data_IF_375484209570
#
_entry.id   IF_375484209570
#
_cell.length_a   1.000
_cell.length_b   1.000
_cell.length_c   1.000
_cell.angle_alpha   90.00
_cell.angle_beta   90.00
_cell.angle_gamma   90.00
#
_symmetry.space_group_name_H-M   'P 1'
#
loop_
_entity.id
_entity.type
_entity.pdbx_description
1 polymer ?
2 branched ?
3 water ?
#
# COMPACT_ATOMS: atom_id res chain seq x y z
N UNK A 25 -35.47 8.14 -4.76
CA UNK A 25 -34.09 7.60 -4.95
C UNK A 25 -33.83 6.40 -4.01
N UNK A 26 -33.03 5.44 -4.50
CA UNK A 26 -32.38 4.46 -3.63
C UNK A 26 -31.11 5.13 -3.08
N UNK A 27 -31.00 5.10 -1.78
CA UNK A 27 -29.83 5.63 -1.09
C UNK A 27 -28.92 4.51 -0.61
N UNK A 28 -27.71 4.55 -1.07
CA UNK A 28 -26.64 3.63 -0.69
C UNK A 28 -25.70 4.30 0.30
N UNK A 29 -25.03 3.48 1.13
CA UNK A 29 -23.93 3.91 1.95
C UNK A 29 -22.62 3.28 1.47
N UNK A 30 -21.55 4.03 1.58
CA UNK A 30 -20.19 3.61 1.16
C UNK A 30 -19.18 4.08 2.18
N UNK A 31 -18.34 3.17 2.65
CA UNK A 31 -17.28 3.45 3.59
C UNK A 31 -15.93 3.26 2.93
N UNK A 32 -15.00 4.19 3.20
CA UNK A 32 -13.61 4.11 2.69
C UNK A 32 -12.74 4.99 3.52
N UNK A 33 -11.44 4.72 3.49
CA UNK A 33 -10.48 5.67 4.09
C UNK A 33 -10.09 6.80 3.16
N UNK A 34 -10.63 6.85 1.94
CA UNK A 34 -10.24 7.90 1.04
C UNK A 34 -10.63 9.27 1.57
N UNK A 35 -9.67 10.19 1.58
CA UNK A 35 -9.88 11.56 2.03
C UNK A 35 -10.25 12.46 0.83
N UNK A 36 -10.32 13.75 1.07
CA UNK A 36 -10.76 14.75 0.07
C UNK A 36 -10.00 14.73 -1.26
N UNK A 37 -8.72 14.48 -1.25
CA UNK A 37 -7.88 14.49 -2.50
C UNK A 37 -7.76 13.13 -3.11
N UNK A 38 -8.58 12.17 -2.62
CA UNK A 38 -8.55 10.78 -3.01
C UNK A 38 -9.86 10.36 -3.69
N UNK A 39 -9.87 9.20 -4.32
CA UNK A 39 -10.93 8.93 -5.25
C UNK A 39 -12.35 8.89 -4.71
N UNK A 40 -12.61 8.16 -3.64
CA UNK A 40 -14.01 7.82 -3.37
C UNK A 40 -14.98 8.98 -3.18
N UNK A 41 -14.65 9.98 -2.34
CA UNK A 41 -15.70 11.03 -2.17
C UNK A 41 -15.93 11.85 -3.43
N UNK A 42 -14.93 11.95 -4.27
CA UNK A 42 -15.04 12.68 -5.53
C UNK A 42 -15.83 11.90 -6.55
N UNK A 43 -15.59 10.59 -6.64
CA UNK A 43 -16.40 9.71 -7.47
C UNK A 43 -17.85 9.72 -7.06
N UNK A 44 -18.08 9.74 -5.76
CA UNK A 44 -19.43 9.79 -5.23
C UNK A 44 -20.18 11.07 -5.63
N UNK A 45 -19.49 12.22 -5.57
CA UNK A 45 -20.13 13.44 -6.00
C UNK A 45 -20.49 13.41 -7.47
N UNK A 46 -19.60 12.88 -8.31
CA UNK A 46 -19.90 12.75 -9.72
C UNK A 46 -21.07 11.80 -10.00
N UNK A 47 -21.10 10.67 -9.28
CA UNK A 47 -22.17 9.69 -9.42
C UNK A 47 -23.49 10.36 -9.03
N UNK A 48 -23.51 11.03 -7.89
CA UNK A 48 -24.76 11.63 -7.42
C UNK A 48 -25.32 12.67 -8.38
N UNK A 49 -24.45 13.35 -9.12
CA UNK A 49 -24.88 14.37 -10.08
C UNK A 49 -25.59 13.75 -11.28
N UNK A 50 -25.44 12.44 -11.50
CA UNK A 50 -26.11 11.77 -12.60
C UNK A 50 -27.66 11.78 -12.44
N UNK A 51 -28.14 11.90 -11.22
CA UNK A 51 -29.59 11.88 -10.92
C UNK A 51 -30.25 10.67 -11.56
N UNK A 52 -29.59 9.52 -11.39
CA UNK A 52 -30.01 8.28 -12.05
C UNK A 52 -30.92 7.39 -11.18
N UNK A 53 -31.48 7.97 -10.12
CA UNK A 53 -32.34 7.22 -9.23
C UNK A 53 -31.59 6.63 -8.04
N UNK A 54 -30.29 6.85 -7.98
CA UNK A 54 -29.43 6.29 -6.92
C UNK A 54 -28.58 7.45 -6.34
N UNK A 55 -28.46 7.50 -5.01
CA UNK A 55 -27.60 8.42 -4.31
C UNK A 55 -26.73 7.66 -3.36
N UNK A 56 -25.51 8.15 -3.14
CA UNK A 56 -24.58 7.55 -2.23
C UNK A 56 -24.23 8.53 -1.13
N UNK A 57 -24.31 8.03 0.08
CA UNK A 57 -23.83 8.73 1.28
C UNK A 57 -22.50 8.13 1.69
N UNK A 58 -21.57 9.00 1.99
CA UNK A 58 -20.17 8.60 2.26
C UNK A 58 -19.83 8.65 3.73
N UNK A 59 -19.08 7.64 4.19
CA UNK A 59 -18.41 7.75 5.52
C UNK A 59 -16.92 7.52 5.31
N UNK A 60 -16.12 8.47 5.81
CA UNK A 60 -14.65 8.43 5.73
C UNK A 60 -14.14 7.78 7.01
N UNK A 61 -13.43 6.66 6.90
CA UNK A 61 -12.79 5.98 8.05
C UNK A 61 -11.25 6.22 8.14
N UNK A 62 -10.61 5.85 9.24
CA UNK A 62 -9.12 5.70 9.36
C UNK A 62 -8.61 4.36 8.97
N UNK A 63 -7.35 4.28 8.54
CA UNK A 63 -6.76 3.00 8.08
C UNK A 63 -7.02 1.84 9.01
N UNK A 64 -6.73 2.16 10.29
CA UNK A 64 -6.75 1.23 11.41
C UNK A 64 -8.16 0.94 11.76
N UNK A 65 -9.17 1.65 11.18
CA UNK A 65 -10.52 1.15 11.47
C UNK A 65 -11.31 0.57 10.35
N UNK A 66 -10.71 0.43 9.19
CA UNK A 66 -11.48 -0.13 8.12
C UNK A 66 -11.90 -1.58 8.47
N UNK A 67 -10.98 -2.45 8.87
CA UNK A 67 -11.34 -3.82 9.23
C UNK A 67 -12.23 -3.89 10.47
N UNK A 68 -11.82 -3.26 11.52
CA UNK A 68 -12.53 -3.38 12.81
C UNK A 68 -13.95 -2.83 12.71
N UNK A 69 -14.10 -1.64 12.13
CA UNK A 69 -15.40 -1.03 12.05
C UNK A 69 -16.32 -1.80 11.10
N UNK A 70 -15.75 -2.32 10.01
CA UNK A 70 -16.44 -3.08 8.94
C UNK A 70 -17.02 -4.35 9.57
N UNK A 71 -16.15 -5.08 10.27
CA UNK A 71 -16.50 -6.36 10.84
C UNK A 71 -17.48 -6.16 12.01
N UNK A 72 -17.32 -5.11 12.82
CA UNK A 72 -18.28 -4.76 13.88
C UNK A 72 -19.64 -4.53 13.25
N UNK A 73 -19.68 -3.77 12.16
CA UNK A 73 -20.98 -3.36 11.58
C UNK A 73 -21.66 -4.62 11.00
N UNK A 74 -20.91 -5.48 10.30
CA UNK A 74 -21.50 -6.65 9.74
C UNK A 74 -22.03 -7.56 10.87
N UNK A 75 -21.31 -7.67 11.98
CA UNK A 75 -21.75 -8.47 13.11
C UNK A 75 -23.00 -7.92 13.80
N UNK A 76 -23.08 -6.59 13.76
CA UNK A 76 -24.18 -5.87 14.37
C UNK A 76 -25.42 -5.79 13.48
N UNK A 77 -25.21 -5.96 12.17
CA UNK A 77 -26.26 -5.90 11.20
C UNK A 77 -26.48 -4.60 10.49
N UNK A 78 -25.50 -3.73 10.51
CA UNK A 78 -25.58 -2.42 9.85
C UNK A 78 -24.36 -2.06 9.08
N UNK A 79 -23.78 -3.05 8.43
CA UNK A 79 -22.71 -2.73 7.45
C UNK A 79 -23.23 -1.85 6.34
N UNK A 80 -22.33 -1.10 5.73
CA UNK A 80 -22.73 -0.28 4.60
C UNK A 80 -23.06 -1.14 3.40
N UNK A 81 -23.58 -0.53 2.35
CA UNK A 81 -23.74 -1.28 1.09
C UNK A 81 -22.40 -1.60 0.45
N UNK A 82 -21.52 -0.61 0.39
CA UNK A 82 -20.24 -0.75 -0.29
C UNK A 82 -19.11 -0.38 0.66
N UNK A 83 -17.99 -1.11 0.51
CA UNK A 83 -16.74 -0.78 1.18
C UNK A 83 -15.61 -0.83 0.18
N UNK A 84 -14.57 -0.04 0.43
CA UNK A 84 -13.28 -0.19 -0.18
C UNK A 84 -12.37 -0.77 0.90
N UNK A 85 -12.04 -2.06 0.72
CA UNK A 85 -11.32 -2.88 1.73
C UNK A 85 -9.90 -3.13 1.21
N UNK A 86 -8.93 -3.20 2.13
CA UNK A 86 -7.53 -3.41 1.71
C UNK A 86 -7.42 -4.85 1.15
N UNK A 87 -6.69 -5.01 0.05
CA UNK A 87 -6.70 -6.31 -0.61
C UNK A 87 -6.35 -7.50 0.31
N UNK A 88 -5.40 -7.41 1.27
CA UNK A 88 -5.11 -8.59 2.07
C UNK A 88 -6.25 -9.00 3.00
N UNK A 89 -7.21 -8.10 3.25
CA UNK A 89 -8.32 -8.37 4.10
C UNK A 89 -9.49 -9.00 3.40
N UNK A 90 -9.47 -9.01 2.08
CA UNK A 90 -10.65 -9.40 1.33
C UNK A 90 -11.06 -10.85 1.65
N UNK A 91 -10.05 -11.75 1.75
CA UNK A 91 -10.36 -13.17 1.89
C UNK A 91 -11.06 -13.44 3.21
N UNK A 92 -10.68 -12.75 4.28
CA UNK A 92 -11.34 -12.94 5.57
C UNK A 92 -12.86 -12.68 5.46
N UNK A 93 -13.22 -11.54 4.88
CA UNK A 93 -14.61 -11.18 4.73
C UNK A 93 -15.32 -12.15 3.76
N UNK A 94 -14.68 -12.45 2.64
CA UNK A 94 -15.31 -13.27 1.64
C UNK A 94 -15.57 -14.68 2.18
N UNK A 95 -14.59 -15.24 2.88
CA UNK A 95 -14.67 -16.62 3.43
C UNK A 95 -15.74 -16.71 4.51
N UNK A 96 -16.04 -15.62 5.17
CA UNK A 96 -16.97 -15.55 6.31
C UNK A 96 -18.42 -15.26 5.84
N UNK A 97 -18.65 -15.08 4.53
CA UNK A 97 -19.95 -14.75 4.00
C UNK A 97 -20.37 -13.28 4.11
N UNK A 98 -19.47 -12.43 4.53
CA UNK A 98 -19.75 -10.98 4.71
C UNK A 98 -19.91 -10.25 3.42
N UNK A 99 -19.38 -10.75 2.29
CA UNK A 99 -19.46 -10.06 1.01
C UNK A 99 -20.42 -10.76 0.04
N UNK A 100 -21.12 -9.93 -0.72
CA UNK A 100 -21.95 -10.42 -1.77
C UNK A 100 -21.16 -11.07 -2.91
N UNK A 101 -21.63 -12.23 -3.39
CA UNK A 101 -21.12 -12.88 -4.58
C UNK A 101 -21.58 -12.08 -5.78
N UNK A 102 -20.62 -11.44 -6.46
CA UNK A 102 -20.93 -10.59 -7.61
C UNK A 102 -20.59 -11.25 -8.95
N UNK A 103 -20.39 -12.61 -8.90
CA UNK A 103 -20.00 -13.30 -10.14
C UNK A 103 -20.98 -13.08 -11.28
N UNK A 104 -22.27 -13.27 -11.00
CA UNK A 104 -23.28 -13.19 -12.07
C UNK A 104 -23.43 -11.74 -12.58
N UNK A 105 -23.37 -10.75 -11.67
CA UNK A 105 -23.48 -9.34 -12.13
C UNK A 105 -22.25 -8.92 -12.94
N UNK A 106 -21.07 -9.43 -12.57
CA UNK A 106 -19.84 -9.19 -13.38
C UNK A 106 -20.03 -9.79 -14.77
N UNK A 107 -20.53 -11.03 -14.83
CA UNK A 107 -20.71 -11.65 -16.15
C UNK A 107 -21.63 -10.89 -17.10
N UNK A 108 -22.67 -10.26 -16.55
CA UNK A 108 -23.63 -9.46 -17.34
C UNK A 108 -23.04 -8.11 -17.73
N UNK A 109 -22.08 -7.61 -16.98
CA UNK A 109 -21.53 -6.29 -17.22
C UNK A 109 -20.57 -6.26 -18.40
N UNK A 110 -20.64 -5.21 -19.19
CA UNK A 110 -19.51 -4.92 -20.08
C UNK A 110 -18.57 -3.85 -19.57
N UNK A 111 -18.98 -3.13 -18.54
CA UNK A 111 -18.09 -2.16 -17.90
C UNK A 111 -17.00 -2.83 -17.08
N UNK A 112 -17.42 -3.83 -16.33
CA UNK A 112 -16.53 -4.62 -15.54
C UNK A 112 -16.27 -5.95 -16.24
N UNK A 113 -15.04 -6.08 -16.75
CA UNK A 113 -14.63 -7.30 -17.47
C UNK A 113 -13.45 -7.87 -16.74
N UNK A 114 -13.52 -9.15 -16.41
CA UNK A 114 -12.42 -9.75 -15.66
C UNK A 114 -11.11 -9.70 -16.42
N UNK A 115 -11.17 -9.74 -17.76
CA UNK A 115 -10.00 -9.62 -18.61
C UNK A 115 -9.22 -8.35 -18.37
N UNK A 116 -9.90 -7.31 -17.90
CA UNK A 116 -9.24 -6.02 -17.73
C UNK A 116 -8.24 -5.95 -16.59
N UNK A 117 -8.42 -6.80 -15.62
CA UNK A 117 -7.71 -6.67 -14.34
C UNK A 117 -6.38 -7.41 -14.33
N UNK A 118 -5.39 -6.83 -13.67
CA UNK A 118 -4.14 -7.59 -13.42
C UNK A 118 -4.53 -8.84 -12.61
N UNK A 119 -3.79 -9.97 -12.86
CA UNK A 119 -4.21 -11.24 -12.18
C UNK A 119 -4.18 -11.18 -10.64
N UNK A 120 -3.20 -10.51 -10.07
CA UNK A 120 -3.06 -10.51 -8.65
C UNK A 120 -4.23 -9.80 -7.96
N UNK A 121 -4.53 -8.57 -8.38
CA UNK A 121 -5.69 -7.90 -7.79
C UNK A 121 -6.98 -8.70 -7.98
N UNK A 122 -7.16 -9.27 -9.16
CA UNK A 122 -8.38 -10.03 -9.40
C UNK A 122 -8.48 -11.23 -8.49
N UNK A 123 -7.35 -11.94 -8.33
CA UNK A 123 -7.33 -13.09 -7.44
C UNK A 123 -7.71 -12.70 -6.01
N UNK A 124 -7.31 -11.50 -5.62
CA UNK A 124 -7.56 -11.08 -4.24
C UNK A 124 -9.05 -10.91 -3.90
N UNK A 125 -9.90 -10.70 -4.92
CA UNK A 125 -11.36 -10.59 -4.68
C UNK A 125 -12.08 -11.92 -4.79
N UNK A 126 -11.34 -12.99 -5.06
CA UNK A 126 -11.97 -14.27 -5.34
C UNK A 126 -11.95 -15.13 -4.08
N UNK A 127 -12.93 -16.02 -3.96
CA UNK A 127 -12.94 -16.98 -2.91
C UNK A 127 -13.81 -18.14 -3.43
N UNK A 128 -13.22 -19.33 -3.32
CA UNK A 128 -13.91 -20.58 -3.73
C UNK A 128 -14.51 -20.51 -5.11
N UNK A 129 -13.72 -20.01 -6.04
CA UNK A 129 -14.13 -19.96 -7.49
C UNK A 129 -15.29 -19.02 -7.78
N UNK A 130 -15.43 -17.99 -6.94
CA UNK A 130 -16.42 -16.95 -7.13
C UNK A 130 -15.81 -15.59 -6.91
N UNK A 131 -16.39 -14.57 -7.51
CA UNK A 131 -15.97 -13.19 -7.28
C UNK A 131 -16.76 -12.53 -6.15
N UNK A 132 -16.06 -11.97 -5.19
CA UNK A 132 -16.62 -11.30 -4.06
C UNK A 132 -16.21 -9.82 -3.98
N UNK A 133 -15.87 -9.25 -5.11
CA UNK A 133 -15.58 -7.84 -5.22
C UNK A 133 -15.03 -7.52 -6.57
N UNK A 134 -14.58 -6.26 -6.72
CA UNK A 134 -13.97 -5.73 -7.93
C UNK A 134 -12.78 -4.90 -7.51
N UNK A 135 -11.56 -5.15 -8.05
CA UNK A 135 -10.44 -4.30 -7.63
C UNK A 135 -10.73 -2.84 -7.84
N UNK A 136 -10.28 -2.03 -6.86
CA UNK A 136 -10.40 -0.57 -6.94
C UNK A 136 -9.15 0.04 -7.55
N UNK A 137 -7.98 -0.29 -7.03
CA UNK A 137 -6.70 0.26 -7.50
C UNK A 137 -5.62 -0.71 -7.11
N UNK A 138 -4.40 -0.41 -7.54
CA UNK A 138 -3.27 -1.27 -7.15
C UNK A 138 -2.05 -0.39 -6.96
N UNK A 139 -1.07 -0.84 -6.15
CA UNK A 139 0.13 -0.05 -5.93
C UNK A 139 1.26 -0.92 -5.44
N UNK A 140 2.44 -0.28 -5.32
CA UNK A 140 3.48 -0.79 -4.44
C UNK A 140 4.30 0.40 -4.02
N UNK A 141 5.35 0.16 -3.23
CA UNK A 141 6.22 1.21 -2.73
C UNK A 141 7.49 1.29 -3.58
N UNK A 142 8.11 2.48 -3.50
CA UNK A 142 9.37 2.79 -4.18
C UNK A 142 10.10 3.86 -3.41
N UNK A 143 11.24 4.32 -3.89
CA UNK A 143 12.08 5.21 -3.14
C UNK A 143 12.07 6.65 -3.73
N UNK A 144 11.44 7.54 -3.00
CA UNK A 144 11.49 8.97 -3.28
C UNK A 144 12.79 9.55 -2.74
N UNK A 145 13.34 10.55 -3.45
CA UNK A 145 14.54 11.19 -2.95
C UNK A 145 14.55 12.68 -3.30
N UNK A 146 15.11 13.47 -2.38
CA UNK A 146 15.18 14.93 -2.50
C UNK A 146 16.49 15.23 -3.24
N UNK A 147 16.38 15.60 -4.51
CA UNK A 147 17.52 15.85 -5.36
C UNK A 147 18.34 17.04 -4.91
N UNK A 148 17.68 18.05 -4.32
CA UNK A 148 18.43 19.19 -3.82
C UNK A 148 19.30 18.81 -2.64
N UNK A 149 18.79 18.02 -1.72
CA UNK A 149 19.65 17.55 -0.66
C UNK A 149 20.77 16.61 -1.11
N UNK A 150 20.49 15.75 -2.08
CA UNK A 150 21.53 14.93 -2.69
C UNK A 150 22.66 15.84 -3.23
N UNK A 151 22.32 16.83 -4.03
CA UNK A 151 23.32 17.71 -4.63
C UNK A 151 24.13 18.38 -3.55
N UNK A 152 23.46 18.92 -2.54
CA UNK A 152 24.18 19.67 -1.45
C UNK A 152 25.15 18.80 -0.69
N UNK A 153 24.86 17.51 -0.57
CA UNK A 153 25.73 16.57 0.12
C UNK A 153 26.95 16.14 -0.75
N UNK A 154 27.02 16.57 -2.00
CA UNK A 154 28.04 16.12 -2.94
C UNK A 154 27.69 14.79 -3.63
N UNK A 155 26.45 14.30 -3.46
CA UNK A 155 26.01 13.09 -4.11
C UNK A 155 25.55 13.41 -5.55
N UNK A 156 25.34 12.36 -6.32
CA UNK A 156 24.92 12.48 -7.70
C UNK A 156 23.42 12.23 -7.74
N UNK A 157 22.66 13.30 -7.89
CA UNK A 157 21.21 13.21 -7.95
C UNK A 157 20.64 12.41 -9.13
N UNK A 158 21.46 12.19 -10.14
CA UNK A 158 21.06 11.36 -11.27
C UNK A 158 21.32 9.87 -11.02
N UNK A 159 21.95 9.55 -9.90
CA UNK A 159 22.33 8.16 -9.63
C UNK A 159 21.98 7.83 -8.18
N UNK A 160 20.67 7.74 -7.91
CA UNK A 160 20.27 7.35 -6.55
C UNK A 160 20.71 5.93 -6.16
N UNK A 161 20.67 5.60 -4.87
CA UNK A 161 21.09 4.30 -4.38
C UNK A 161 20.42 3.13 -5.10
N UNK A 162 21.24 2.14 -5.44
CA UNK A 162 20.79 0.91 -6.11
C UNK A 162 20.85 -0.30 -5.23
N UNK A 163 21.62 -0.26 -4.14
CA UNK A 163 21.81 -1.37 -3.22
C UNK A 163 21.52 -0.91 -1.79
N UNK A 164 21.31 -1.87 -0.89
CA UNK A 164 21.09 -1.52 0.49
C UNK A 164 22.31 -0.81 1.05
N UNK A 165 23.52 -1.24 0.70
CA UNK A 165 24.72 -0.57 1.26
C UNK A 165 24.76 0.89 0.79
N UNK A 166 24.44 1.10 -0.49
CA UNK A 166 24.41 2.47 -1.00
C UNK A 166 23.32 3.28 -0.27
N UNK A 167 22.19 2.68 -0.05
CA UNK A 167 21.08 3.36 0.60
C UNK A 167 21.48 3.79 2.02
N UNK A 168 22.09 2.87 2.76
CA UNK A 168 22.51 3.18 4.12
C UNK A 168 23.60 4.26 4.13
N UNK A 169 24.59 4.13 3.25
CA UNK A 169 25.63 5.13 3.23
C UNK A 169 25.11 6.53 2.82
N UNK A 170 24.19 6.57 1.87
CA UNK A 170 23.54 7.84 1.51
C UNK A 170 22.76 8.39 2.70
N UNK A 171 22.04 7.52 3.40
CA UNK A 171 21.28 7.97 4.55
C UNK A 171 22.19 8.53 5.65
N UNK A 172 23.34 7.91 5.88
CA UNK A 172 24.33 8.45 6.82
C UNK A 172 24.75 9.87 6.40
N UNK A 173 25.16 10.05 5.17
CA UNK A 173 25.59 11.35 4.72
C UNK A 173 24.51 12.41 4.79
N UNK A 174 23.30 12.03 4.44
CA UNK A 174 22.17 12.97 4.37
C UNK A 174 21.53 13.29 5.70
N UNK A 175 21.87 12.53 6.74
CA UNK A 175 21.39 12.80 8.13
C UNK A 175 22.14 14.01 8.67
N UNK A 176 21.35 15.08 8.93
CA UNK A 176 21.90 16.38 9.34
C UNK A 176 21.07 16.94 10.47
N UNK A 177 21.36 16.55 11.71
CA UNK A 177 20.57 17.01 12.87
C UNK A 177 20.53 18.52 13.03
N UNK A 178 21.58 19.20 12.60
CA UNK A 178 21.61 20.67 12.64
C UNK A 178 20.36 21.26 12.00
N UNK A 179 19.84 20.62 10.94
CA UNK A 179 18.64 21.11 10.28
C UNK A 179 17.46 20.16 10.48
N UNK A 180 17.56 19.28 11.48
CA UNK A 180 16.50 18.29 11.76
C UNK A 180 16.17 17.51 10.46
N UNK A 181 17.20 17.07 9.75
CA UNK A 181 17.02 16.24 8.55
C UNK A 181 17.46 14.82 8.89
N UNK A 182 16.56 13.88 8.68
CA UNK A 182 16.86 12.45 8.69
C UNK A 182 17.23 12.05 7.28
N UNK A 183 18.14 11.09 7.16
CA UNK A 183 18.44 10.56 5.84
C UNK A 183 17.31 9.84 5.14
N UNK A 184 16.43 9.20 5.92
CA UNK A 184 15.34 8.46 5.28
C UNK A 184 14.11 8.47 6.17
N UNK A 185 12.94 8.29 5.55
CA UNK A 185 11.69 8.08 6.21
C UNK A 185 11.03 6.85 5.67
N UNK A 186 10.40 6.13 6.59
CA UNK A 186 9.70 4.90 6.24
C UNK A 186 8.72 4.60 7.38
N UNK A 187 8.14 3.39 7.41
CA UNK A 187 7.27 3.02 8.50
C UNK A 187 7.55 1.61 8.97
N UNK A 188 7.63 1.48 10.32
CA UNK A 188 7.69 0.20 10.97
C UNK A 188 6.57 -0.01 11.97
N UNK A 189 5.46 0.71 11.74
CA UNK A 189 4.39 0.75 12.71
C UNK A 189 3.85 -0.65 12.95
N UNK A 190 3.44 -0.91 14.20
CA UNK A 190 2.94 -2.23 14.64
C UNK A 190 1.51 -2.42 14.19
N UNK A 191 1.32 -2.44 12.89
CA UNK A 191 0.04 -2.77 12.27
C UNK A 191 0.42 -3.12 10.81
N UNK A 192 -0.51 -3.16 9.86
CA UNK A 192 -0.17 -3.54 8.48
C UNK A 192 0.89 -2.68 7.81
N UNK A 193 1.04 -1.45 8.31
CA UNK A 193 2.04 -0.52 7.72
C UNK A 193 3.43 -1.17 7.77
N UNK A 194 3.86 -1.66 8.94
CA UNK A 194 5.18 -2.20 9.09
C UNK A 194 5.37 -3.47 8.24
N UNK A 195 4.36 -4.33 8.21
CA UNK A 195 4.47 -5.56 7.44
C UNK A 195 4.59 -5.26 5.95
N UNK A 196 3.77 -4.33 5.47
CA UNK A 196 3.78 -3.97 4.06
C UNK A 196 5.12 -3.35 3.69
N UNK A 197 5.72 -2.59 4.61
CA UNK A 197 7.01 -1.97 4.36
C UNK A 197 8.16 -2.99 4.43
N UNK A 198 8.05 -4.00 5.30
CA UNK A 198 9.16 -4.94 5.51
C UNK A 198 9.23 -6.01 4.46
N UNK A 199 8.06 -6.53 4.05
CA UNK A 199 8.05 -7.65 3.14
C UNK A 199 8.90 -7.44 1.88
N UNK A 200 8.94 -6.24 1.26
CA UNK A 200 9.83 -6.08 0.09
C UNK A 200 11.31 -6.40 0.41
N UNK A 201 11.79 -5.89 1.55
CA UNK A 201 13.16 -6.13 1.94
C UNK A 201 13.39 -7.62 2.11
N UNK A 202 12.53 -8.30 2.86
CA UNK A 202 12.67 -9.70 3.05
C UNK A 202 12.59 -10.49 1.74
N UNK A 203 11.65 -10.14 0.89
CA UNK A 203 11.47 -10.82 -0.39
C UNK A 203 12.65 -10.63 -1.31
N UNK A 204 13.17 -9.42 -1.37
CA UNK A 204 14.34 -9.19 -2.23
C UNK A 204 15.51 -10.06 -1.78
N UNK A 205 15.61 -10.28 -0.47
CA UNK A 205 16.68 -11.12 0.07
C UNK A 205 16.39 -12.61 0.04
N UNK A 206 15.27 -13.03 -0.57
CA UNK A 206 14.99 -14.44 -0.79
C UNK A 206 13.91 -15.07 0.10
N UNK A 207 13.35 -14.33 1.04
CA UNK A 207 12.34 -14.84 1.96
C UNK A 207 10.94 -14.59 1.41
N UNK A 208 9.96 -15.12 2.10
CA UNK A 208 8.56 -14.86 1.82
C UNK A 208 7.82 -14.83 3.17
N UNK A 209 6.56 -14.41 3.19
CA UNK A 209 5.87 -14.51 4.46
C UNK A 209 5.69 -15.94 4.98
N UNK A 210 5.78 -16.93 4.09
CA UNK A 210 5.71 -18.34 4.45
C UNK A 210 7.05 -18.89 4.92
N UNK A 211 8.10 -18.09 4.74
CA UNK A 211 9.47 -18.49 5.09
C UNK A 211 10.24 -17.21 5.51
N UNK A 212 9.80 -16.62 6.63
CA UNK A 212 10.19 -15.23 6.96
C UNK A 212 11.48 -15.14 7.76
N UNK A 213 12.07 -16.28 8.11
CA UNK A 213 13.27 -16.32 8.94
C UNK A 213 14.51 -16.81 8.24
N UNK A 214 14.58 -16.63 6.93
CA UNK A 214 15.82 -16.89 6.23
C UNK A 214 16.94 -15.95 6.65
N UNK A 215 18.18 -16.30 6.31
CA UNK A 215 19.28 -15.42 6.60
C UNK A 215 19.12 -14.06 5.90
N UNK A 216 18.54 -14.06 4.69
CA UNK A 216 18.27 -12.79 4.01
C UNK A 216 17.27 -11.90 4.73
N UNK A 217 16.22 -12.50 5.27
CA UNK A 217 15.25 -11.74 6.08
C UNK A 217 15.90 -11.16 7.33
N UNK A 218 16.74 -11.95 7.96
CA UNK A 218 17.48 -11.50 9.12
C UNK A 218 18.35 -10.26 8.75
N UNK A 219 19.04 -10.33 7.61
CA UNK A 219 19.84 -9.19 7.11
C UNK A 219 18.98 -7.96 6.85
N UNK A 220 17.77 -8.17 6.34
CA UNK A 220 16.83 -7.05 6.12
C UNK A 220 16.51 -6.39 7.44
N UNK A 221 16.18 -7.20 8.43
CA UNK A 221 15.83 -6.62 9.70
C UNK A 221 17.00 -5.97 10.42
N UNK A 222 18.20 -6.53 10.27
CA UNK A 222 19.42 -5.91 10.80
C UNK A 222 19.64 -4.55 10.14
N UNK A 223 19.29 -4.44 8.84
CA UNK A 223 19.46 -3.19 8.13
C UNK A 223 18.48 -2.14 8.67
N UNK A 224 17.23 -2.52 8.88
CA UNK A 224 16.31 -1.63 9.56
C UNK A 224 16.82 -1.20 10.92
N UNK A 225 17.40 -2.11 11.67
CA UNK A 225 17.96 -1.77 12.98
C UNK A 225 19.05 -0.71 12.84
N UNK A 226 19.88 -0.81 11.81
CA UNK A 226 20.90 0.18 11.57
C UNK A 226 20.28 1.55 11.34
N UNK A 227 19.24 1.61 10.52
CA UNK A 227 18.59 2.91 10.21
C UNK A 227 18.09 3.60 11.45
N UNK A 228 17.52 2.84 12.35
CA UNK A 228 17.02 3.41 13.57
C UNK A 228 18.09 3.67 14.63
N UNK A 229 18.96 2.70 14.84
CA UNK A 229 20.03 2.82 15.86
C UNK A 229 20.94 4.00 15.57
N UNK A 230 21.28 4.20 14.30
CA UNK A 230 22.13 5.30 13.93
C UNK A 230 21.40 6.62 13.72
N UNK A 231 20.11 6.62 14.03
CA UNK A 231 19.26 7.87 14.02
C UNK A 231 19.24 8.42 12.56
N UNK A 232 19.26 7.50 11.58
CA UNK A 232 19.13 7.88 10.19
C UNK A 232 17.65 8.06 9.78
N UNK A 233 16.75 7.56 10.61
CA UNK A 233 15.30 7.71 10.52
C UNK A 233 14.79 8.06 11.87
N UNK A 234 13.64 8.72 11.95
CA UNK A 234 13.05 9.13 13.22
C UNK A 234 12.75 7.92 14.13
N UNK A 235 12.85 8.09 15.45
CA UNK A 235 12.27 7.08 16.34
C UNK A 235 10.77 6.89 16.16
N UNK A 236 10.10 7.90 15.62
CA UNK A 236 8.67 7.83 15.37
C UNK A 236 8.32 6.84 14.24
N UNK A 237 9.33 6.39 13.48
CA UNK A 237 9.14 5.35 12.51
C UNK A 237 8.43 4.11 13.11
N UNK A 238 8.66 3.86 14.40
CA UNK A 238 8.11 2.71 15.07
C UNK A 238 6.61 2.79 15.28
N UNK A 239 6.03 4.00 15.20
CA UNK A 239 4.63 4.22 15.56
C UNK A 239 3.83 5.05 14.54
N UNK A 240 4.44 5.39 13.41
CA UNK A 240 3.88 6.36 12.50
C UNK A 240 3.62 5.70 11.15
N UNK A 241 2.51 6.06 10.49
CA UNK A 241 2.12 5.54 9.19
C UNK A 241 3.06 6.01 8.10
N UNK A 242 3.04 5.31 6.97
CA UNK A 242 3.73 5.73 5.75
C UNK A 242 3.31 7.15 5.35
N UNK A 243 2.02 7.41 5.40
CA UNK A 243 1.45 8.72 5.08
C UNK A 243 2.08 9.81 5.99
N UNK A 244 2.03 9.58 7.28
CA UNK A 244 2.59 10.61 8.17
C UNK A 244 4.09 10.70 8.07
N UNK A 245 4.79 9.61 7.81
CA UNK A 245 6.25 9.67 7.59
C UNK A 245 6.56 10.53 6.35
N UNK A 246 5.80 10.32 5.28
CA UNK A 246 6.11 11.03 4.04
C UNK A 246 5.88 12.52 4.13
N UNK A 247 4.96 12.93 5.01
CA UNK A 247 4.77 14.36 5.26
C UNK A 247 6.07 15.01 5.70
N UNK A 248 6.90 14.30 6.47
CA UNK A 248 8.22 14.82 6.91
C UNK A 248 9.17 14.95 5.73
N UNK A 249 9.10 14.04 4.77
CA UNK A 249 9.84 14.17 3.51
C UNK A 249 9.40 15.46 2.75
N UNK A 250 8.09 15.63 2.64
CA UNK A 250 7.56 16.76 1.92
C UNK A 250 8.03 18.07 2.54
N UNK A 251 8.17 18.08 3.89
CA UNK A 251 8.60 19.26 4.64
C UNK A 251 10.07 19.49 4.62
N UNK A 252 10.84 18.63 3.95
CA UNK A 252 12.32 18.79 3.89
C UNK A 252 13.06 18.22 5.06
N UNK A 253 12.39 17.42 5.87
CA UNK A 253 13.02 16.82 7.07
C UNK A 253 13.40 15.36 6.96
N UNK A 254 13.26 14.80 5.79
CA UNK A 254 13.80 13.47 5.47
C UNK A 254 14.30 13.51 4.05
N UNK A 255 15.52 13.07 3.78
CA UNK A 255 16.10 13.19 2.45
C UNK A 255 15.57 12.20 1.42
N UNK A 256 15.01 11.11 1.94
CA UNK A 256 14.48 10.00 1.15
C UNK A 256 13.23 9.55 1.83
N UNK A 257 12.34 8.91 1.06
CA UNK A 257 11.10 8.35 1.63
C UNK A 257 10.72 7.08 0.89
N UNK A 258 10.42 6.02 1.64
CA UNK A 258 9.93 4.78 1.02
C UNK A 258 8.40 4.80 1.16
N UNK A 259 7.68 5.01 0.05
CA UNK A 259 6.22 5.11 0.11
C UNK A 259 5.64 4.83 -1.29
N UNK A 260 4.32 5.06 -1.41
CA UNK A 260 3.56 4.65 -2.60
C UNK A 260 3.11 5.80 -3.48
N UNK A 261 2.39 5.46 -4.57
CA UNK A 261 1.93 6.50 -5.51
C UNK A 261 0.88 7.41 -4.85
N UNK A 262 0.24 6.94 -3.79
CA UNK A 262 -0.76 7.74 -3.07
C UNK A 262 -0.15 9.03 -2.50
N UNK A 263 1.18 9.12 -2.48
CA UNK A 263 1.84 10.38 -1.99
C UNK A 263 1.92 11.44 -3.04
N UNK A 264 1.82 11.10 -4.30
CA UNK A 264 2.21 11.98 -5.37
C UNK A 264 1.46 13.33 -5.39
N UNK A 265 0.14 13.27 -5.36
CA UNK A 265 -0.61 14.51 -5.54
C UNK A 265 -0.34 15.52 -4.40
N UNK A 266 -0.29 15.01 -3.20
CA UNK A 266 0.05 15.86 -2.05
C UNK A 266 1.51 16.37 -2.14
N UNK A 267 2.43 15.50 -2.53
CA UNK A 267 3.84 15.88 -2.67
C UNK A 267 4.01 17.02 -3.69
N UNK A 268 3.28 16.94 -4.79
CA UNK A 268 3.38 18.01 -5.80
C UNK A 268 2.99 19.37 -5.22
N UNK A 269 2.02 19.41 -4.31
CA UNK A 269 1.67 20.66 -3.67
C UNK A 269 2.60 21.08 -2.54
N UNK A 270 3.13 20.11 -1.79
CA UNK A 270 3.76 20.39 -0.50
C UNK A 270 5.28 20.39 -0.55
N UNK A 271 5.90 19.55 -1.42
CA UNK A 271 7.36 19.48 -1.43
C UNK A 271 7.93 20.64 -2.24
N UNK A 272 8.72 21.48 -1.57
CA UNK A 272 9.30 22.69 -2.17
C UNK A 272 10.72 22.48 -2.56
N UNK A 273 10.97 21.39 -3.26
CA UNK A 273 12.28 21.00 -3.74
C UNK A 273 12.13 20.08 -4.94
N UNK A 274 13.23 19.87 -5.65
CA UNK A 274 13.25 18.92 -6.75
C UNK A 274 13.41 17.51 -6.22
N UNK A 275 12.65 16.56 -6.75
CA UNK A 275 12.66 15.21 -6.29
C UNK A 275 12.53 14.21 -7.39
N UNK A 276 12.96 12.99 -7.09
CA UNK A 276 12.82 11.87 -8.01
C UNK A 276 12.29 10.63 -7.29
N UNK A 277 12.07 9.61 -8.11
CA UNK A 277 11.61 8.34 -7.56
C UNK A 277 12.40 7.23 -8.24
N UNK A 278 12.92 6.27 -7.51
CA UNK A 278 13.63 5.14 -8.13
C UNK A 278 13.12 3.86 -7.56
N UNK A 279 13.50 2.76 -8.21
CA UNK A 279 13.15 1.42 -7.73
C UNK A 279 13.70 1.21 -6.33
N UNK A 280 13.07 0.32 -5.57
CA UNK A 280 13.64 -0.02 -4.27
C UNK A 280 15.07 -0.58 -4.44
N UNK A 281 16.04 -0.11 -3.61
CA UNK A 281 17.37 -0.73 -3.65
C UNK A 281 17.30 -2.20 -3.27
N UNK A 282 18.24 -2.95 -3.83
CA UNK A 282 18.30 -4.41 -3.63
C UNK A 282 19.50 -4.78 -2.75
N UNK A 283 19.44 -5.96 -2.13
CA UNK A 283 20.48 -6.31 -1.17
C UNK A 283 21.83 -6.56 -1.79
N UNK A 284 21.85 -7.09 -2.99
CA UNK A 284 23.06 -7.24 -3.81
C UNK A 284 22.60 -6.92 -5.24
N UNK A 285 23.55 -6.61 -6.15
CA UNK A 285 23.11 -6.31 -7.52
C UNK A 285 22.49 -7.46 -8.26
N UNK A 286 22.76 -8.71 -7.84
CA UNK A 286 22.14 -9.85 -8.57
C UNK A 286 20.77 -10.21 -8.01
N UNK A 287 20.24 -9.46 -7.06
CA UNK A 287 18.87 -9.69 -6.55
C UNK A 287 17.87 -8.85 -7.37
N UNK A 288 16.84 -9.51 -7.93
CA UNK A 288 15.78 -8.70 -8.55
C UNK A 288 14.97 -7.92 -7.52
N UNK A 289 14.34 -6.85 -7.99
CA UNK A 289 13.37 -6.11 -7.17
C UNK A 289 12.19 -7.02 -6.84
N UNK A 290 11.55 -6.73 -5.70
CA UNK A 290 10.30 -7.41 -5.31
C UNK A 290 9.62 -6.49 -4.29
N UNK A 291 8.32 -6.63 -4.13
CA UNK A 291 7.59 -5.81 -3.15
C UNK A 291 6.25 -6.44 -2.88
N UNK A 292 5.42 -5.82 -2.04
CA UNK A 292 4.11 -6.33 -1.73
C UNK A 292 3.05 -5.55 -2.53
N UNK A 293 2.05 -6.28 -2.99
CA UNK A 293 0.95 -5.74 -3.78
C UNK A 293 0.02 -4.93 -2.88
N UNK A 294 -0.08 -3.64 -3.15
CA UNK A 294 -0.88 -2.76 -2.35
C UNK A 294 -2.23 -2.38 -3.00
N UNK A 295 -3.01 -1.73 -2.17
CA UNK A 295 -4.23 -1.04 -2.52
C UNK A 295 -5.50 -1.91 -2.34
N UNK A 296 -6.61 -1.25 -2.61
CA UNK A 296 -7.95 -1.65 -2.15
C UNK A 296 -8.83 -2.26 -3.23
N UNK A 297 -9.86 -2.93 -2.76
CA UNK A 297 -10.91 -3.52 -3.57
C UNK A 297 -12.26 -3.01 -3.17
N UNK A 298 -13.14 -2.85 -4.18
CA UNK A 298 -14.56 -2.64 -3.89
C UNK A 298 -15.20 -3.94 -3.49
N UNK A 299 -16.12 -3.87 -2.54
CA UNK A 299 -16.96 -5.01 -2.18
C UNK A 299 -18.33 -4.51 -1.75
N UNK A 300 -19.32 -5.37 -1.90
CA UNK A 300 -20.69 -5.12 -1.50
C UNK A 300 -20.95 -6.05 -0.33
N UNK A 301 -21.50 -5.53 0.77
CA UNK A 301 -21.81 -6.40 1.92
C UNK A 301 -23.04 -7.28 1.59
N UNK A 302 -23.01 -8.50 2.17
CA UNK A 302 -23.85 -9.58 1.67
C UNK A 302 -25.36 -9.34 1.94
N UNK A 303 -25.71 -8.51 2.94
CA UNK A 303 -27.15 -8.27 3.28
C UNK A 303 -27.66 -6.96 2.72
N UNK A 304 -26.97 -6.38 1.74
CA UNK A 304 -27.48 -5.18 1.13
C UNK A 304 -28.87 -5.42 0.63
N UNK A 305 -29.72 -4.41 0.80
CA UNK A 305 -31.09 -4.41 0.24
C UNK A 305 -31.10 -3.99 -1.23
N UNK A 306 -29.94 -3.55 -1.76
CA UNK A 306 -29.85 -2.89 -3.06
C UNK A 306 -28.67 -3.43 -3.88
N UNK A 307 -28.61 -4.74 -4.09
CA UNK A 307 -27.44 -5.29 -4.81
C UNK A 307 -27.23 -4.74 -6.21
N UNK A 308 -28.33 -4.58 -6.99
CA UNK A 308 -28.14 -4.07 -8.34
C UNK A 308 -27.59 -2.62 -8.36
N UNK A 309 -28.15 -1.81 -7.48
CA UNK A 309 -27.78 -0.41 -7.45
C UNK A 309 -26.34 -0.28 -6.95
N UNK A 310 -25.96 -1.04 -5.94
CA UNK A 310 -24.64 -1.01 -5.41
C UNK A 310 -23.65 -1.41 -6.54
N UNK A 311 -24.03 -2.45 -7.33
CA UNK A 311 -23.18 -2.87 -8.43
C UNK A 311 -23.03 -1.79 -9.48
N UNK A 312 -24.16 -1.12 -9.80
CA UNK A 312 -24.11 0.00 -10.77
C UNK A 312 -23.13 1.10 -10.28
N UNK A 313 -23.11 1.35 -8.98
CA UNK A 313 -22.14 2.32 -8.45
C UNK A 313 -20.71 1.88 -8.76
N UNK A 314 -20.42 0.62 -8.45
CA UNK A 314 -19.12 0.05 -8.72
C UNK A 314 -18.76 0.11 -10.21
N UNK A 315 -19.74 -0.18 -11.11
CA UNK A 315 -19.50 0.01 -12.54
C UNK A 315 -19.13 1.46 -12.84
N UNK A 316 -19.87 2.42 -12.28
CA UNK A 316 -19.51 3.81 -12.51
C UNK A 316 -18.07 4.09 -12.03
N UNK A 317 -17.68 3.59 -10.86
CA UNK A 317 -16.33 3.83 -10.40
C UNK A 317 -15.32 3.25 -11.42
N UNK A 318 -15.54 2.01 -11.84
CA UNK A 318 -14.62 1.40 -12.79
C UNK A 318 -14.54 2.20 -14.10
N UNK A 319 -15.67 2.75 -14.53
CA UNK A 319 -15.68 3.55 -15.79
C UNK A 319 -14.79 4.80 -15.72
N UNK A 320 -14.44 5.22 -14.51
CA UNK A 320 -13.57 6.39 -14.31
C UNK A 320 -12.11 5.99 -14.03
N UNK A 321 -11.81 4.68 -13.98
CA UNK A 321 -10.43 4.27 -13.68
C UNK A 321 -9.43 4.90 -14.65
N UNK A 322 -9.85 5.10 -15.91
CA UNK A 322 -9.00 5.71 -16.90
C UNK A 322 -8.47 7.11 -16.54
N UNK A 323 -9.13 7.77 -15.62
CA UNK A 323 -8.72 9.08 -15.20
C UNK A 323 -8.16 9.12 -13.77
N UNK A 324 -7.94 7.96 -13.16
CA UNK A 324 -7.51 7.92 -11.75
C UNK A 324 -6.14 8.55 -11.54
N UNK A 325 -5.17 8.29 -12.39
CA UNK A 325 -3.83 8.81 -12.16
C UNK A 325 -3.83 10.31 -12.38
N UNK A 326 -4.46 10.77 -13.46
CA UNK A 326 -4.44 12.21 -13.66
C UNK A 326 -5.15 12.96 -12.51
N UNK A 327 -6.29 12.43 -12.04
CA UNK A 327 -7.06 13.12 -11.01
C UNK A 327 -6.60 12.96 -9.57
N UNK A 328 -5.97 11.82 -9.29
CA UNK A 328 -5.68 11.45 -7.89
C UNK A 328 -4.26 10.96 -7.70
N UNK A 329 -3.53 10.67 -8.77
CA UNK A 329 -2.19 10.10 -8.63
C UNK A 329 -2.13 8.66 -8.19
N UNK A 330 -3.26 7.95 -8.31
CA UNK A 330 -3.35 6.53 -8.00
C UNK A 330 -3.44 5.72 -9.31
N UNK A 331 -3.18 4.42 -9.18
CA UNK A 331 -3.03 3.54 -10.34
C UNK A 331 -4.16 2.54 -10.42
N UNK A 332 -4.80 2.41 -11.60
CA UNK A 332 -5.80 1.40 -11.79
C UNK A 332 -5.21 -0.04 -11.64
N UNK A 333 -6.07 -0.98 -11.25
CA UNK A 333 -5.68 -2.36 -11.14
C UNK A 333 -5.81 -3.12 -12.45
N UNK A 334 -5.54 -2.46 -13.59
CA UNK A 334 -5.99 -2.90 -14.89
C UNK A 334 -4.94 -2.77 -15.96
N UNK A 335 -4.86 -3.79 -16.78
CA UNK A 335 -3.96 -3.84 -17.91
C UNK A 335 -4.58 -3.22 -19.20
N UNK A 336 -5.89 -3.09 -19.26
CA UNK A 336 -6.53 -2.60 -20.46
C UNK A 336 -6.35 -1.06 -20.66
N UNK A 337 -6.05 -0.34 -19.59
CA UNK A 337 -5.92 1.12 -19.59
C UNK A 337 -4.52 1.51 -19.08
N UNK A 338 -3.47 1.21 -19.83
CA UNK A 338 -2.14 1.66 -19.41
C UNK A 338 -2.17 3.17 -19.14
N UNK A 339 -1.43 3.63 -18.15
CA UNK A 339 -1.61 5.00 -17.69
C UNK A 339 -0.82 5.93 -18.58
N UNK A 340 -1.48 6.96 -19.14
CA UNK A 340 -0.74 7.91 -20.03
C UNK A 340 0.00 8.95 -19.20
N UNK A 341 1.04 9.55 -19.75
CA UNK A 341 1.66 10.67 -19.04
C UNK A 341 0.71 11.82 -18.80
N UNK A 342 0.96 12.53 -17.70
CA UNK A 342 0.17 13.69 -17.34
C UNK A 342 0.63 14.97 -17.99
N UNK A 343 1.93 15.05 -18.30
CA UNK A 343 2.57 16.28 -18.70
C UNK A 343 3.31 16.99 -17.62
N UNK A 344 3.10 16.64 -16.35
CA UNK A 344 3.90 17.15 -15.25
C UNK A 344 5.14 16.28 -15.09
N UNK A 345 6.31 16.87 -15.24
CA UNK A 345 7.54 16.08 -15.33
C UNK A 345 7.80 15.28 -14.04
N UNK A 346 7.60 15.87 -12.87
CA UNK A 346 7.84 15.16 -11.61
C UNK A 346 6.88 13.98 -11.51
N UNK A 347 5.60 14.23 -11.80
CA UNK A 347 4.55 13.22 -11.70
C UNK A 347 4.77 12.07 -12.68
N UNK A 348 5.30 12.40 -13.88
CA UNK A 348 5.47 11.43 -14.92
C UNK A 348 6.69 10.54 -14.68
N UNK A 349 7.71 11.07 -14.01
CA UNK A 349 8.83 10.26 -13.56
C UNK A 349 8.42 9.34 -12.45
N UNK A 350 7.60 9.84 -11.53
CA UNK A 350 7.01 8.96 -10.53
C UNK A 350 6.22 7.84 -11.16
N UNK A 351 5.36 8.18 -12.14
CA UNK A 351 4.57 7.19 -12.82
C UNK A 351 5.46 6.08 -13.41
N UNK A 352 6.49 6.48 -14.14
CA UNK A 352 7.36 5.51 -14.79
C UNK A 352 7.95 4.53 -13.75
N UNK A 353 8.42 5.05 -12.62
CA UNK A 353 9.06 4.20 -11.60
C UNK A 353 8.03 3.27 -10.96
N UNK A 354 6.88 3.79 -10.59
CA UNK A 354 5.88 2.96 -9.94
C UNK A 354 5.28 1.90 -10.88
N UNK A 355 5.06 2.24 -12.16
CA UNK A 355 4.55 1.27 -13.12
C UNK A 355 5.54 0.10 -13.24
N UNK A 356 6.81 0.44 -13.28
CA UNK A 356 7.89 -0.64 -13.31
C UNK A 356 7.93 -1.50 -12.04
N UNK A 357 8.02 -0.80 -10.89
CA UNK A 357 8.11 -1.51 -9.62
C UNK A 357 6.91 -2.43 -9.44
N UNK A 358 5.73 -1.94 -9.86
CA UNK A 358 4.50 -2.73 -9.70
C UNK A 358 4.54 -4.09 -10.33
N UNK A 359 5.31 -4.24 -11.44
CA UNK A 359 5.35 -5.52 -12.08
C UNK A 359 5.91 -6.64 -11.21
N UNK A 360 6.66 -6.28 -10.17
CA UNK A 360 7.34 -7.26 -9.31
C UNK A 360 6.70 -7.46 -7.94
N UNK A 361 5.53 -6.88 -7.76
CA UNK A 361 4.79 -7.01 -6.52
C UNK A 361 4.25 -8.44 -6.36
N UNK A 362 4.17 -8.86 -5.11
CA UNK A 362 3.70 -10.17 -4.73
C UNK A 362 2.53 -10.00 -3.78
N UNK A 363 1.52 -10.90 -3.84
CA UNK A 363 0.32 -10.75 -3.00
C UNK A 363 0.60 -11.16 -1.57
N UNK A 364 -0.07 -10.50 -0.63
CA UNK A 364 -0.13 -10.94 0.75
C UNK A 364 -1.31 -11.87 0.87
N UNK A 365 -1.05 -13.16 0.83
CA UNK A 365 -2.16 -14.14 0.78
C UNK A 365 -2.40 -14.63 -0.60
N UNK A 366 -3.60 -15.08 -0.90
CA UNK A 366 -4.78 -15.09 -0.07
C UNK A 366 -4.72 -15.83 1.26
N UNK A 367 -5.23 -15.14 2.29
CA UNK A 367 -5.48 -15.79 3.53
C UNK A 367 -6.55 -15.16 4.37
N UNK A 368 -7.56 -15.94 4.80
CA UNK A 368 -8.48 -15.43 5.79
C UNK A 368 -7.81 -15.05 7.12
N UNK A 369 -6.62 -15.61 7.36
CA UNK A 369 -5.83 -15.40 8.57
C UNK A 369 -4.77 -14.34 8.43
N UNK A 370 -4.81 -13.55 7.36
CA UNK A 370 -3.76 -12.53 7.13
C UNK A 370 -3.43 -11.69 8.36
N UNK A 371 -4.42 -11.21 9.12
CA UNK A 371 -4.04 -10.35 10.24
C UNK A 371 -3.13 -11.03 11.24
N UNK A 372 -3.29 -12.34 11.46
CA UNK A 372 -2.44 -13.08 12.40
C UNK A 372 -1.07 -13.30 11.83
N UNK A 373 -0.96 -13.51 10.52
CA UNK A 373 0.35 -13.62 9.87
C UNK A 373 1.07 -12.29 10.02
N UNK A 374 0.36 -11.20 9.70
CA UNK A 374 0.94 -9.87 9.75
C UNK A 374 1.34 -9.50 11.18
N UNK A 375 0.53 -9.87 12.21
CA UNK A 375 0.88 -9.58 13.60
C UNK A 375 2.17 -10.28 13.97
N UNK A 376 2.35 -11.52 13.54
CA UNK A 376 3.62 -12.21 13.80
C UNK A 376 4.82 -11.43 13.27
N UNK A 377 4.69 -10.91 12.05
CA UNK A 377 5.74 -10.12 11.45
C UNK A 377 5.96 -8.81 12.21
N UNK A 378 4.89 -8.11 12.50
CA UNK A 378 4.92 -6.86 13.25
C UNK A 378 5.65 -7.01 14.60
N UNK A 379 5.36 -8.09 15.28
CA UNK A 379 5.96 -8.37 16.58
C UNK A 379 7.46 -8.63 16.46
N UNK A 380 7.86 -9.32 15.40
CA UNK A 380 9.27 -9.55 15.14
C UNK A 380 9.99 -8.21 14.91
N UNK A 381 9.41 -7.39 14.05
CA UNK A 381 9.96 -6.09 13.73
C UNK A 381 10.13 -5.26 15.01
N UNK A 382 9.09 -5.18 15.82
CA UNK A 382 9.15 -4.39 17.04
C UNK A 382 10.21 -4.94 18.00
N UNK A 383 10.23 -6.27 18.15
CA UNK A 383 11.17 -6.89 19.08
C UNK A 383 12.61 -6.66 18.70
N UNK A 384 12.91 -6.73 17.41
CA UNK A 384 14.28 -6.51 16.99
C UNK A 384 14.64 -5.02 17.03
N UNK A 385 13.76 -4.14 16.57
CA UNK A 385 14.09 -2.73 16.50
C UNK A 385 14.27 -2.12 17.88
N UNK A 386 13.56 -2.63 18.89
CA UNK A 386 13.71 -2.14 20.26
C UNK A 386 15.00 -2.63 20.91
N UNK A 387 15.68 -3.61 20.33
CA UNK A 387 16.85 -4.24 20.94
C UNK A 387 16.52 -5.38 21.89
N UNK A 388 15.24 -5.63 22.07
CA UNK A 388 14.84 -6.65 23.04
C UNK A 388 15.15 -8.06 22.58
N UNK A 389 15.03 -8.28 21.27
CA UNK A 389 15.32 -9.58 20.67
C UNK A 389 16.34 -9.36 19.56
N UNK A 390 17.12 -10.39 19.26
CA UNK A 390 17.93 -10.32 18.05
C UNK A 390 17.01 -10.46 16.82
N UNK A 391 17.44 -9.95 15.66
CA UNK A 391 16.66 -10.22 14.45
C UNK A 391 16.36 -11.67 14.19
N UNK A 392 17.36 -12.51 14.40
CA UNK A 392 17.21 -13.96 14.17
C UNK A 392 16.15 -14.56 15.11
N UNK A 393 16.26 -14.26 16.40
CA UNK A 393 15.31 -14.81 17.33
C UNK A 393 13.90 -14.30 17.05
N UNK A 394 13.78 -13.02 16.71
CA UNK A 394 12.49 -12.38 16.44
C UNK A 394 11.84 -13.08 15.24
N UNK A 395 12.58 -13.23 14.15
CA UNK A 395 11.98 -13.80 12.97
C UNK A 395 11.76 -15.31 13.11
N UNK A 396 12.59 -16.03 13.89
CA UNK A 396 12.38 -17.47 14.10
C UNK A 396 11.01 -17.62 14.79
N UNK A 397 10.76 -16.80 15.78
CA UNK A 397 9.46 -16.84 16.47
C UNK A 397 8.29 -16.52 15.53
N UNK A 398 8.45 -15.50 14.70
CA UNK A 398 7.38 -15.19 13.70
C UNK A 398 7.13 -16.40 12.81
N UNK A 399 8.19 -17.04 12.34
CA UNK A 399 8.04 -18.18 11.43
C UNK A 399 7.27 -19.32 12.12
N UNK A 400 7.55 -19.57 13.39
CA UNK A 400 6.80 -20.57 14.13
C UNK A 400 5.34 -20.21 14.20
N UNK A 401 5.03 -18.98 14.52
CA UNK A 401 3.65 -18.55 14.60
C UNK A 401 2.94 -18.72 13.23
N UNK A 402 3.61 -18.35 12.17
CA UNK A 402 3.05 -18.37 10.84
C UNK A 402 2.76 -19.82 10.44
N UNK A 403 3.64 -20.77 10.79
CA UNK A 403 3.40 -22.21 10.47
C UNK A 403 2.02 -22.60 10.99
N UNK A 404 1.70 -22.13 12.18
CA UNK A 404 0.42 -22.45 12.82
C UNK A 404 -0.74 -21.73 12.16
N UNK A 405 -0.64 -20.43 12.06
CA UNK A 405 -1.81 -19.64 11.65
C UNK A 405 -2.07 -19.68 10.13
N UNK A 406 -1.05 -19.96 9.30
CA UNK A 406 -1.18 -20.04 7.85
C UNK A 406 -1.47 -21.47 7.40
N UNK A 407 -1.69 -22.38 8.33
CA UNK A 407 -1.94 -23.76 7.93
C UNK A 407 -3.33 -23.94 7.40
#
# INVERSE_FOLDING_TARGET
MHHHHHHSSGVDLGTENLYFQSMEDVTLTLWSLDRDIQPAPNLIKEFNALNNGIKIEYRQLQFDDVVSESMRAYSTGNAPDIIAIDNPNHAMFASRGAFLDVTDMIAKSDVIKTENYFPGPLKSVTWDGKYFGVPKATNTIALYYNKDLFKAAGLDAAKPPQTWDELVDAARKLTNPAKNVYGISFSAKANEEGTFQFLPWAQMAGATYKNINTDGAVKALETWKTLLDEKLASPDTLTRSQWDSTATFNAGNAAMAISGPWEIDRMLKDAKFDWGVTLLPVPTPDAPRSSAMGDYNWAIFSKTKHPAEAFKAIEFFASKDKDMFKNFGQLPARSDIPVPPTGNALKDEALKTFVEQLKYAQPRGPSPEWPKISKAIQDAIQGALSGQMTPKAALDQAAEKIKLVDG
#
